data_IF_271174817580
#
_entry.id   IF_271174817580
#
_cell.length_a   1.000
_cell.length_b   1.000
_cell.length_c   1.000
_cell.angle_alpha   90.00
_cell.angle_beta   90.00
_cell.angle_gamma   90.00
#
_symmetry.space_group_name_H-M   'P 1'
#
loop_
_entity.id
_entity.type
_entity.pdbx_description
1 polymer ?
#
# COMPACT_ATOMS: atom_id res chain seq x y z
N UNK A 1 16.09 18.09 21.87
CA UNK A 1 15.11 18.41 20.73
C UNK A 1 15.78 17.57 19.61
N UNK A 2 16.67 17.32 19.06
CA UNK A 2 16.68 16.34 18.00
C UNK A 2 16.47 15.30 18.10
N UNK A 3 16.40 14.54 19.39
CA UNK A 3 16.20 13.56 19.74
C UNK A 3 14.70 13.06 19.15
N UNK A 4 14.42 14.64 20.09
CA UNK A 4 12.67 13.87 20.10
C UNK A 4 11.76 13.42 18.46
N UNK A 5 12.93 14.83 17.81
CA UNK A 5 12.57 14.63 16.02
C UNK A 5 12.60 12.89 15.93
N UNK A 6 13.30 12.66 15.87
CA UNK A 6 13.99 11.34 15.31
C UNK A 6 12.86 10.15 16.24
N UNK A 7 12.70 10.44 17.35
CA UNK A 7 11.50 9.69 18.13
C UNK A 7 10.38 9.73 17.24
N UNK A 8 10.07 10.89 17.07
CA UNK A 8 8.82 11.23 16.49
C UNK A 8 8.29 9.80 15.39
N UNK A 9 10.13 9.68 14.67
CA UNK A 9 9.44 8.98 13.57
C UNK A 9 9.35 7.54 13.97
N UNK A 10 9.80 7.30 14.65
CA UNK A 10 10.47 5.83 15.56
C UNK A 10 8.64 5.17 16.08
N UNK A 11 7.77 6.10 16.04
CA UNK A 11 6.46 5.93 16.63
C UNK A 11 5.49 5.80 15.63
N UNK A 12 5.87 5.97 14.03
CA UNK A 12 4.79 5.74 13.17
C UNK A 12 4.25 4.50 13.39
N UNK A 13 3.23 4.40 12.74
CA UNK A 13 2.23 3.06 13.40
C UNK A 13 2.75 2.64 11.62
N UNK A 14 3.04 1.42 11.32
CA UNK A 14 3.47 0.79 10.34
C UNK A 14 2.25 -0.42 10.02
N UNK A 15 1.26 -0.58 9.06
CA UNK A 15 1.19 -1.69 8.35
C UNK A 15 1.19 -2.48 6.82
N UNK A 16 1.18 -3.19 7.15
CA UNK A 16 1.27 -4.41 5.63
C UNK A 16 -0.08 -4.66 5.55
N UNK A 17 -0.09 -4.66 3.96
CA UNK A 17 -1.61 -4.85 3.13
C UNK A 17 -0.79 -5.59 2.45
N UNK A 18 -2.08 -6.69 2.43
CA UNK A 18 -1.75 -7.63 1.29
C UNK A 18 -3.77 -8.22 0.66
N UNK A 19 -3.43 -8.00 -1.00
CA UNK A 19 -4.47 -7.55 -1.01
C UNK A 19 -4.43 -8.60 -2.41
N UNK A 20 -5.51 -9.15 -3.18
CA UNK A 20 -5.82 -9.94 -4.05
C UNK A 20 -6.87 -9.62 -5.30
N UNK A 21 -5.98 -9.41 -6.44
CA UNK A 21 -7.15 -8.83 -6.97
C UNK A 21 -8.37 -9.88 -7.92
N UNK A 22 -9.56 -9.56 -8.19
CA UNK A 22 -10.27 -10.05 -9.00
C UNK A 22 -9.99 -11.54 -9.97
N UNK A 23 -10.67 -12.46 -9.76
CA UNK A 23 -10.07 -13.59 -10.34
C UNK A 23 -10.98 -13.78 -11.83
N UNK A 24 -11.95 -12.17 -12.27
CA UNK A 24 -12.17 -12.63 -13.66
C UNK A 24 -11.61 -12.25 -14.35
N UNK A 25 -11.74 -12.89 -16.27
CA UNK A 25 -11.26 -12.47 -17.07
C UNK A 25 -10.84 -11.00 -17.23
N UNK A 26 -11.69 -9.75 -16.73
CA UNK A 26 -11.04 -8.39 -17.02
C UNK A 26 -10.22 -8.11 -15.72
N UNK A 27 -10.02 -9.07 -14.88
CA UNK A 27 -8.73 -8.33 -13.51
C UNK A 27 -8.07 -7.99 -13.81
N UNK A 28 -6.83 -8.45 -14.93
CA UNK A 28 -6.00 -7.88 -15.00
C UNK A 28 -5.82 -6.67 -16.04
N UNK A 29 -6.88 -6.19 -16.92
CA UNK A 29 -6.83 -5.05 -17.17
C UNK A 29 -7.16 -4.03 -16.94
N UNK A 30 -8.68 -4.33 -15.73
CA UNK A 30 -8.54 -3.55 -14.75
C UNK A 30 -7.57 -2.86 -14.23
N UNK A 31 -6.29 -3.44 -13.79
CA UNK A 31 -5.23 -3.46 -12.84
C UNK A 31 -4.45 -2.61 -13.65
N UNK A 32 -4.42 -2.83 -15.15
CA UNK A 32 -3.56 -1.95 -15.61
C UNK A 32 -4.11 -0.24 -15.88
N UNK A 33 -5.28 -0.61 -16.34
CA UNK A 33 -6.25 0.68 -16.39
C UNK A 33 -5.67 2.11 -15.32
N UNK A 34 -6.23 1.22 -14.61
CA UNK A 34 -6.04 2.01 -13.17
C UNK A 34 -4.36 2.01 -12.21
N UNK A 35 -3.58 1.12 -12.67
CA UNK A 35 -1.64 1.36 -12.19
C UNK A 35 -1.60 2.47 -12.23
N UNK A 36 -1.41 3.37 -13.34
CA UNK A 36 -0.61 4.77 -13.22
C UNK A 36 -1.51 5.73 -11.98
N UNK A 37 -2.71 5.67 -11.75
CA UNK A 37 -3.50 6.53 -10.50
C UNK A 37 -2.58 6.01 -9.63
N UNK A 38 -2.60 4.33 -8.98
CA UNK A 38 -2.40 3.82 -8.01
C UNK A 38 -0.95 4.57 -7.72
N UNK A 39 0.14 4.40 -8.58
CA UNK A 39 1.43 4.67 -8.70
C UNK A 39 1.90 6.34 -8.42
N UNK A 40 0.97 6.57 -9.14
CA UNK A 40 0.85 8.28 -8.34
C UNK A 40 0.73 8.52 -7.32
N UNK A 41 0.11 7.71 -6.79
CA UNK A 41 -0.37 7.88 -5.48
C UNK A 41 0.67 7.09 -4.48
N UNK A 42 1.66 6.17 -5.29
CA UNK A 42 2.19 6.10 -4.49
C UNK A 42 3.47 6.48 -4.12
N UNK A 43 3.90 7.31 -5.07
CA UNK A 43 5.19 8.18 -5.47
C UNK A 43 4.93 9.38 -4.24
N UNK A 44 3.53 9.85 -4.24
CA UNK A 44 3.12 11.07 -2.97
C UNK A 44 3.14 10.05 -1.83
N UNK A 45 3.00 9.09 -1.35
CA UNK A 45 3.20 8.47 -0.03
C UNK A 45 4.99 8.45 0.26
N UNK A 46 5.71 7.98 -0.54
CA UNK A 46 6.91 8.11 -0.55
C UNK A 46 7.45 9.32 -0.61
N UNK A 47 6.89 10.16 -1.29
CA UNK A 47 7.60 11.71 -0.61
C UNK A 47 7.40 12.16 0.45
N UNK A 48 5.95 11.97 1.13
CA UNK A 48 5.45 12.08 2.41
C UNK A 48 6.24 11.11 3.76
N UNK A 49 7.13 10.33 3.38
CA UNK A 49 7.54 9.60 4.08
C UNK A 49 6.95 8.47 5.02
N UNK A 50 5.90 8.00 3.86
CA UNK A 50 4.66 7.11 4.30
C UNK A 50 4.88 5.82 3.75
N UNK A 51 5.63 5.49 2.47
CA UNK A 51 5.64 4.69 2.06
C UNK A 51 7.16 3.68 1.85
N UNK A 52 6.94 2.74 2.32
CA UNK A 52 7.98 1.51 3.28
C UNK A 52 8.40 1.16 1.66
N UNK A 53 7.72 0.17 1.08
CA UNK A 53 7.54 -0.81 -0.09
C UNK A 53 6.52 -1.08 -0.50
N UNK A 54 6.60 -1.57 -1.51
CA UNK A 54 4.90 -2.37 -2.14
C UNK A 54 5.44 -2.74 -3.81
N UNK A 55 4.48 -4.02 -3.82
CA UNK A 55 5.21 -4.70 -5.44
C UNK A 55 3.86 -5.31 -5.86
N UNK A 56 3.58 -5.62 -6.70
CA UNK A 56 2.35 -6.49 -7.39
C UNK A 56 3.06 -8.38 -7.28
N UNK A 57 2.34 -9.03 -6.81
CA UNK A 57 2.08 -10.77 -6.52
C UNK A 57 1.88 -10.86 -8.26
N UNK A 58 2.79 -12.21 -8.49
CA UNK A 58 3.03 -12.42 -9.87
C UNK A 58 2.17 -13.97 -10.17
N UNK A 59 1.09 -14.09 -10.71
CA UNK A 59 1.12 -15.64 -10.98
C UNK A 59 2.63 -16.01 -12.26
N UNK A 60 1.87 -17.56 -12.46
CA UNK A 60 2.89 -18.49 -12.96
C UNK A 60 3.64 -17.72 -14.18
N UNK A 61 2.82 -16.97 -15.11
CA UNK A 61 3.10 -16.32 -16.21
C UNK A 61 3.58 -15.16 -16.31
N UNK A 62 3.82 -14.17 -15.16
CA UNK A 62 4.45 -13.06 -14.78
C UNK A 62 3.35 -12.16 -14.91
N UNK A 63 2.05 -12.47 -14.25
CA UNK A 63 1.02 -11.32 -14.87
C UNK A 63 0.48 -10.97 -13.38
N UNK A 64 0.31 -9.83 -13.01
CA UNK A 64 0.23 -9.14 -11.97
C UNK A 64 -1.30 -9.76 -11.55
N UNK A 65 -1.44 -10.29 -10.34
CA UNK A 65 -2.77 -10.78 -9.80
C UNK A 65 -3.06 -10.40 -7.46
N UNK A 66 -2.03 -9.40 -7.41
CA UNK A 66 -2.39 -8.70 -6.25
C UNK A 66 -1.19 -7.76 -5.84
N UNK A 67 -1.16 -7.36 -4.65
CA UNK A 67 -0.24 -6.31 -3.59
C UNK A 67 0.32 -6.62 -2.83
N UNK A 68 1.14 -6.03 -2.14
CA UNK A 68 2.08 -6.08 -1.06
C UNK A 68 2.63 -4.71 -1.35
N UNK A 69 2.04 -3.97 0.35
CA UNK A 69 2.18 -2.63 0.72
C UNK A 69 2.77 -2.55 1.96
N UNK A 70 4.03 -2.03 2.35
CA UNK A 70 4.04 -1.80 4.04
C UNK A 70 4.00 -0.13 3.76
N UNK A 71 3.02 0.42 4.45
CA UNK A 71 3.36 2.05 5.13
C UNK A 71 3.16 2.18 6.12
N UNK A 72 3.35 3.63 6.59
CA UNK A 72 3.08 3.97 7.66
C UNK A 72 2.86 5.54 8.27
N UNK A 73 1.98 5.65 8.95
CA UNK A 73 1.59 6.99 9.31
C UNK A 73 1.31 7.43 10.79
N UNK A 74 1.64 8.24 11.17
CA UNK A 74 1.43 9.06 12.73
C UNK A 74 0.20 8.17 13.81
N UNK A 75 -0.56 8.16 13.11
CA UNK A 75 -1.96 8.22 13.35
C UNK A 75 -2.90 7.39 11.92
N UNK A 76 -4.21 6.45 13.50
CA UNK A 76 -4.84 5.03 12.14
C UNK A 76 -5.68 6.50 11.57
N UNK A 77 -5.70 7.20 12.01
CA UNK A 77 -6.95 8.37 10.94
C UNK A 77 -5.96 8.68 9.72
N UNK A 78 -4.71 8.98 9.99
CA UNK A 78 -4.18 8.89 8.47
C UNK A 78 -4.55 8.13 7.40
N UNK A 79 -4.04 6.82 8.53
CA UNK A 79 -4.01 5.70 7.14
C UNK A 79 -5.14 5.59 6.69
N UNK A 80 -6.34 5.35 7.84
CA UNK A 80 -7.70 5.60 7.23
C UNK A 80 -7.98 6.26 5.58
N UNK A 81 -7.73 7.64 5.86
CA UNK A 81 -7.89 8.69 5.07
C UNK A 81 -6.96 7.90 3.55
N UNK A 82 -5.94 7.40 3.94
CA UNK A 82 -4.97 7.04 2.61
C UNK A 82 -5.90 6.00 2.21
N UNK A 83 -6.19 4.90 2.92
CA UNK A 83 -6.97 3.70 2.24
C UNK A 83 -8.14 3.93 1.41
N UNK A 84 -8.72 4.71 1.95
CA UNK A 84 -10.86 5.29 2.08
C UNK A 84 -10.12 5.87 0.56
N UNK A 85 -9.09 6.46 -0.12
CA UNK A 85 -8.91 7.01 -1.31
C UNK A 85 -8.04 6.48 -2.43
N UNK A 86 -7.47 5.27 -2.06
CA UNK A 86 -6.35 4.22 -2.89
C UNK A 86 -7.47 3.86 -3.96
N UNK A 87 -6.73 3.95 -4.78
CA UNK A 87 -7.36 3.86 -6.40
C UNK A 87 -7.20 2.30 -6.22
N UNK A 88 -6.63 1.49 -6.47
CA UNK A 88 -6.84 0.10 -6.38
C UNK A 88 -7.99 -0.16 -5.31
N UNK A 89 -8.24 0.56 -4.81
CA UNK A 89 -9.12 -0.22 -3.50
C UNK A 89 -10.90 0.88 -4.09
N UNK A 90 -10.83 1.51 -4.37
CA UNK A 90 -11.94 2.75 -4.84
C UNK A 90 -12.63 2.06 -6.50
N UNK A 91 -11.53 1.99 -7.08
CA UNK A 91 -11.92 1.40 -8.59
C UNK A 91 -12.05 0.08 -8.88
N UNK A 92 -11.96 -0.62 -7.27
CA UNK A 92 -12.12 -2.08 -7.59
C UNK A 92 -10.90 -3.19 -8.13
N UNK A 93 -10.09 -3.16 -7.94
CA UNK A 93 -9.11 -3.65 -8.33
C UNK A 93 -8.49 -4.66 -7.54
N UNK A 94 -8.53 -4.56 -6.13
CA UNK A 94 -8.47 -5.27 -5.14
C UNK A 94 -9.77 -5.82 -4.70
N UNK A 95 -10.20 -7.09 -4.92
CA UNK A 95 -11.51 -7.94 -4.37
C UNK A 95 -11.19 -8.17 -3.18
N UNK A 96 -9.82 -8.82 -2.29
CA UNK A 96 -10.03 -9.20 -0.84
C UNK A 96 -8.59 -8.48 -0.19
N UNK A 97 -8.93 -7.57 0.79
CA UNK A 97 -7.77 -6.76 1.74
C UNK A 97 -7.49 -7.56 3.05
N UNK A 98 -6.63 -7.90 3.37
CA UNK A 98 -5.92 -7.81 4.44
C UNK A 98 -5.15 -6.57 5.19
N UNK A 99 -5.26 -6.47 6.56
CA UNK A 99 -4.66 -4.97 6.40
C UNK A 99 -3.91 -5.65 8.38
N UNK A 100 -2.81 -5.57 8.58
CA UNK A 100 -1.59 -6.04 9.56
C UNK A 100 -1.13 -5.13 10.15
N UNK A 101 -0.94 -4.90 11.57
CA UNK A 101 0.12 -3.90 12.42
C UNK A 101 1.29 -5.09 11.72
N UNK A 102 2.17 -3.80 11.74
CA UNK A 102 3.56 -4.50 11.32
C UNK A 102 4.53 -4.01 12.12
N UNK A 103 5.97 -4.56 11.96
CA UNK A 103 6.94 -3.79 12.48
C UNK A 103 8.22 -4.55 11.46
N UNK A 104 8.56 -3.35 10.83
CA UNK A 104 10.00 -3.66 9.69
C UNK A 104 11.05 -4.11 10.83
N UNK A 105 11.72 -4.63 10.01
CA UNK A 105 12.83 -5.08 11.23
C UNK A 105 13.83 -4.20 11.24
N UNK A 106 14.95 -3.69 12.00
CA UNK A 106 15.98 -3.15 12.80
C UNK A 106 16.88 -3.74 12.46
N UNK A 107 17.55 -4.24 11.16
CA UNK A 107 18.66 -5.09 11.12
C UNK A 107 19.48 -3.74 10.37
#
# INVERSE_FOLDING_TARGET
>A
MKCERSNVKSFMKQYLIIAQDGKDEDALNRRKEVRPLHLAGAKKLKEGGNFVIGGAMLDDENNMRGSIMIVQFETQDDFQRWYDNEPYITKGVWKTIEVKPFRVADV
#
